data_IF_071422925656
#
_entry.id   IF_071422925656
#
_cell.length_a   1.000
_cell.length_b   1.000
_cell.length_c   1.000
_cell.angle_alpha   90.00
_cell.angle_beta   90.00
_cell.angle_gamma   90.00
#
_symmetry.space_group_name_H-M   'P 1'
#
loop_
_entity.id
_entity.type
_entity.pdbx_description
1 polymer ?
#
# COMPACT_ATOMS: atom_id res chain seq x y z
N UNK A 1 21.14 26.75 2.70
CA UNK A 1 20.86 26.43 1.55
C UNK A 1 20.12 24.81 1.46
N UNK A 2 18.90 25.30 1.53
CA UNK A 2 17.51 24.11 2.28
C UNK A 2 18.08 23.17 0.17
N UNK A 3 19.23 22.27 0.59
CA UNK A 3 19.74 21.16 -0.57
C UNK A 3 18.51 20.17 -1.33
N UNK A 4 18.53 19.58 -2.18
CA UNK A 4 17.61 18.80 -1.96
C UNK A 4 17.42 17.01 -1.32
N UNK A 5 16.55 17.07 -0.19
CA UNK A 5 16.83 15.81 0.70
C UNK A 5 16.87 14.60 0.17
N UNK A 6 16.06 14.43 -1.51
CA UNK A 6 15.91 13.40 -2.46
C UNK A 6 17.55 12.92 -2.73
N UNK A 7 18.28 14.29 -3.09
CA UNK A 7 20.00 13.49 -3.51
C UNK A 7 20.96 13.36 -2.31
N UNK A 8 20.43 13.83 -1.15
CA UNK A 8 21.43 13.24 0.11
C UNK A 8 20.81 12.22 1.04
N UNK A 9 19.36 12.31 0.60
CA UNK A 9 18.87 11.12 1.44
C UNK A 9 18.77 11.69 3.03
N UNK A 10 18.92 13.18 2.95
CA UNK A 10 19.04 13.68 4.82
C UNK A 10 18.22 14.97 4.86
N UNK A 11 17.60 14.97 6.33
CA UNK A 11 16.62 16.32 6.18
C UNK A 11 17.29 16.87 6.93
N UNK A 12 17.38 18.29 7.79
CA UNK A 12 17.51 18.77 8.19
C UNK A 12 17.77 18.71 10.15
N UNK A 13 18.86 18.91 10.71
CA UNK A 13 18.11 18.43 12.09
C UNK A 13 17.09 18.94 13.09
N UNK A 14 16.92 20.38 11.96
CA UNK A 14 16.12 21.10 12.86
C UNK A 14 14.43 20.98 12.02
N UNK A 15 14.56 19.72 11.08
CA UNK A 15 13.26 20.20 9.95
C UNK A 15 11.77 19.96 10.81
N UNK A 16 11.71 19.41 12.08
CA UNK A 16 10.43 19.59 12.20
C UNK A 16 10.12 21.11 13.42
N UNK A 17 11.06 21.87 13.56
CA UNK A 17 10.92 23.09 14.06
C UNK A 17 10.80 24.25 12.75
N UNK A 18 11.11 23.92 11.40
CA UNK A 18 10.96 24.68 10.28
C UNK A 18 9.51 24.04 9.51
N UNK A 19 9.20 23.22 9.87
CA UNK A 19 7.89 22.39 9.91
C UNK A 19 7.06 23.39 10.28
N UNK A 20 7.05 23.45 11.58
CA UNK A 20 6.19 24.45 12.58
C UNK A 20 6.14 25.55 12.15
N UNK A 21 7.25 26.51 11.61
CA UNK A 21 7.29 27.73 11.08
C UNK A 21 6.96 28.16 9.77
N UNK A 22 6.78 26.68 8.63
CA UNK A 22 5.96 27.09 7.67
C UNK A 22 4.46 26.99 8.00
N UNK A 23 3.59 26.22 8.58
CA UNK A 23 2.75 26.47 9.33
C UNK A 23 2.32 27.57 9.63
N UNK A 24 3.00 28.14 10.30
CA UNK A 24 2.84 29.18 10.87
C UNK A 24 2.66 30.56 9.28
N UNK A 25 3.57 30.39 8.74
CA UNK A 25 3.69 31.35 7.38
C UNK A 25 3.05 31.14 7.00
N UNK A 26 2.15 29.65 6.21
CA UNK A 26 0.97 29.22 5.38
C UNK A 26 -0.09 30.02 5.90
N UNK A 27 -0.45 29.50 6.74
CA UNK A 27 -1.78 30.45 8.15
C UNK A 27 -2.22 31.71 7.93
N UNK A 28 -0.71 32.25 8.49
CA UNK A 28 -0.77 34.18 8.39
C UNK A 28 -0.96 34.81 6.75
N UNK A 29 0.17 33.61 5.66
CA UNK A 29 0.00 34.80 4.33
C UNK A 29 -0.86 33.77 3.28
N UNK A 30 -1.26 33.08 3.38
CA UNK A 30 -2.21 32.31 3.13
C UNK A 30 -3.67 31.21 3.49
N UNK A 31 -4.06 31.76 4.17
CA UNK A 31 -5.50 31.57 5.03
C UNK A 31 -6.10 30.81 4.61
N UNK A 32 -6.86 30.73 2.85
CA UNK A 32 -7.59 30.50 2.32
C UNK A 32 -7.21 29.14 1.74
N UNK A 33 -6.16 28.66 1.38
CA UNK A 33 -5.47 27.86 0.92
C UNK A 33 -4.77 26.79 2.19
N UNK A 34 -4.90 27.73 3.03
CA UNK A 34 -4.08 26.60 4.43
C UNK A 34 -4.56 25.02 4.18
N UNK A 35 -5.42 24.88 5.07
CA UNK A 35 -5.72 23.94 5.06
C UNK A 35 -5.62 22.74 3.96
N UNK A 36 -5.71 23.32 2.56
CA UNK A 36 -5.55 22.45 1.58
C UNK A 36 -3.87 21.93 0.90
N UNK A 37 -2.55 22.73 1.80
CA UNK A 37 -1.61 22.79 1.58
C UNK A 37 -1.18 21.92 2.45
N UNK A 38 -1.52 22.34 3.99
CA UNK A 38 -1.75 21.02 5.25
C UNK A 38 -1.88 19.57 4.89
N UNK A 39 -2.75 19.56 4.42
CA UNK A 39 -3.14 18.09 3.78
C UNK A 39 -2.53 17.43 3.01
N UNK A 40 -1.95 18.52 1.96
CA UNK A 40 -0.83 17.92 0.88
C UNK A 40 0.17 17.19 1.39
N UNK A 41 0.81 18.47 2.20
CA UNK A 41 1.95 18.43 3.00
C UNK A 41 2.43 16.88 4.14
N UNK A 42 0.56 16.67 4.78
CA UNK A 42 0.56 15.61 5.87
C UNK A 42 0.40 14.36 4.49
N UNK A 43 -0.19 14.26 3.71
CA UNK A 43 0.10 12.69 2.53
C UNK A 43 1.82 12.71 2.35
N UNK A 44 2.49 13.89 1.45
CA UNK A 44 4.05 13.68 1.47
C UNK A 44 4.61 13.02 2.74
N UNK A 45 4.68 13.69 3.76
CA UNK A 45 5.23 13.41 4.98
C UNK A 45 4.42 11.92 5.11
N UNK A 46 3.70 10.95 5.18
CA UNK A 46 3.28 10.32 5.38
C UNK A 46 3.77 9.15 4.61
N UNK A 47 3.69 9.51 3.20
CA UNK A 47 4.24 8.22 2.31
C UNK A 47 5.92 8.55 1.89
N UNK A 48 6.07 9.32 2.55
CA UNK A 48 8.06 10.04 2.28
C UNK A 48 9.04 8.92 3.03
N UNK A 49 9.75 8.28 2.04
CA UNK A 49 10.65 7.28 2.90
C UNK A 49 11.98 8.33 3.20
N UNK A 50 12.45 9.76 3.27
CA UNK A 50 13.40 10.01 3.80
C UNK A 50 13.09 10.85 5.21
N UNK A 51 11.78 11.26 5.24
CA UNK A 51 11.51 11.45 6.86
C UNK A 51 11.52 10.49 7.97
N UNK A 52 10.69 9.39 7.77
CA UNK A 52 11.10 8.29 8.33
C UNK A 52 12.39 7.83 8.37
N UNK A 53 13.46 7.46 7.47
CA UNK A 53 14.40 7.16 7.56
C UNK A 53 15.67 8.04 8.44
N UNK A 54 14.88 9.40 8.66
CA UNK A 54 15.34 10.47 9.58
C UNK A 54 14.80 10.31 10.86
N UNK A 55 14.19 8.90 11.42
CA UNK A 55 13.59 9.49 12.53
C UNK A 55 12.79 10.58 12.73
N UNK A 56 12.02 10.95 11.90
CA UNK A 56 11.55 12.47 12.02
C UNK A 56 10.35 12.60 11.38
N UNK A 57 9.25 11.06 10.96
CA UNK A 57 8.39 11.70 10.09
C UNK A 57 6.88 11.52 10.90
N UNK A 58 7.01 10.82 12.30
CA UNK A 58 5.87 10.91 13.08
C UNK A 58 5.79 12.40 14.00
N UNK A 59 7.02 13.01 14.02
CA UNK A 59 7.23 14.32 15.21
C UNK A 59 6.50 15.38 13.44
N UNK A 60 6.98 15.37 12.56
CA UNK A 60 6.40 16.49 11.45
C UNK A 60 4.88 15.96 11.12
N UNK A 61 4.42 15.02 11.24
CA UNK A 61 2.87 14.68 11.45
C UNK A 61 2.35 14.98 11.58
N UNK A 62 2.47 14.93 13.25
CA UNK A 62 1.68 14.99 14.58
C UNK A 62 1.75 16.89 14.72
N UNK A 63 2.76 17.83 13.84
CA UNK A 63 3.16 18.88 13.94
C UNK A 63 1.65 19.64 12.81
N UNK A 64 1.60 18.98 12.01
CA UNK A 64 0.56 19.13 10.87
C UNK A 64 -1.00 19.07 11.07
N UNK A 65 -0.96 17.85 11.72
CA UNK A 65 -2.52 17.41 12.09
C UNK A 65 -2.62 18.66 13.58
N UNK A 66 -1.73 18.67 14.34
CA UNK A 66 -1.96 19.60 15.61
C UNK A 66 -2.45 21.39 14.80
N UNK A 67 -2.29 21.27 13.91
CA UNK A 67 -1.97 22.50 12.94
C UNK A 67 -3.56 22.33 12.29
N UNK A 68 -4.50 21.22 12.10
CA UNK A 68 -5.60 20.96 11.37
C UNK A 68 -5.35 19.88 10.70
N UNK A 69 -4.58 20.38 9.85
CA UNK A 69 -4.42 18.86 9.08
C UNK A 69 -5.20 17.29 9.19
N UNK A 70 -6.03 17.07 7.98
CA UNK A 70 -6.73 16.15 8.12
C UNK A 70 -5.87 14.66 7.86
N UNK A 71 -6.48 14.22 8.63
CA UNK A 71 -5.09 12.46 8.71
C UNK A 71 -5.63 11.57 7.62
N UNK A 72 -6.81 11.65 6.93
CA UNK A 72 -6.68 11.04 5.55
C UNK A 72 -7.30 9.56 5.82
N UNK A 73 -6.44 8.64 5.15
CA UNK A 73 -6.62 7.11 5.51
C UNK A 73 -4.45 6.62 5.36
N UNK A 74 -4.66 5.72 6.01
CA UNK A 74 -3.17 5.01 6.13
C UNK A 74 -2.71 3.96 4.59
N UNK A 75 -3.77 4.28 3.77
CA UNK A 75 -3.10 3.55 2.82
C UNK A 75 -2.16 3.66 1.77
N UNK A 76 -2.11 4.66 1.49
CA UNK A 76 -0.92 5.30 0.74
C UNK A 76 0.73 5.23 1.35
N UNK A 77 0.48 5.50 2.93
CA UNK A 77 1.73 5.24 4.36
C UNK A 77 2.29 3.85 3.77
N UNK A 78 1.34 3.13 3.55
CA UNK A 78 0.86 1.41 3.66
C UNK A 78 1.56 1.03 2.38
N UNK A 79 1.18 1.81 0.94
CA UNK A 79 2.12 1.55 -0.08
C UNK A 79 3.60 1.78 -0.28
N UNK A 80 3.90 2.33 0.63
CA UNK A 80 5.45 3.15 0.84
C UNK A 80 6.24 2.16 1.92
N UNK A 81 5.67 0.82 3.13
CA UNK A 81 5.93 0.84 3.61
C UNK A 81 6.03 1.20 5.31
N UNK A 82 5.58 2.32 4.89
CA UNK A 82 5.45 3.40 5.76
C UNK A 82 4.14 2.97 7.47
N UNK A 83 4.58 1.93 7.87
CA UNK A 83 3.50 0.94 9.08
C UNK A 83 3.46 2.10 10.03
N UNK A 84 4.16 2.35 10.63
CA UNK A 84 3.99 2.79 11.72
C UNK A 84 3.65 4.53 11.19
N UNK A 85 3.52 5.43 10.34
CA UNK A 85 2.70 6.69 10.10
C UNK A 85 1.23 6.32 9.28
N UNK A 86 1.11 5.06 8.76
CA UNK A 86 -0.12 4.35 8.17
C UNK A 86 -1.03 4.32 9.94
N UNK A 87 -0.40 3.53 10.97
CA UNK A 87 -0.79 3.32 12.17
C UNK A 87 -1.67 4.87 13.17
N UNK A 88 -0.38 5.65 12.75
CA UNK A 88 -0.33 7.17 13.77
C UNK A 88 -1.65 7.89 12.68
N UNK A 89 -1.65 7.83 10.97
CA UNK A 89 -3.07 8.65 11.28
C UNK A 89 -4.35 8.25 11.25
N UNK A 90 -4.68 6.55 11.51
CA UNK A 90 -5.98 5.87 11.77
C UNK A 90 -5.93 6.22 13.42
N UNK A 91 -4.95 6.08 14.62
CA UNK A 91 -5.15 6.66 16.03
C UNK A 91 -5.39 7.99 15.73
N UNK A 92 -5.33 8.73 14.91
CA UNK A 92 -5.69 10.33 14.82
C UNK A 92 -6.65 10.68 14.00
N UNK A 93 -7.69 9.26 14.26
CA UNK A 93 -9.18 9.99 13.07
C UNK A 93 -9.04 9.58 11.74
N UNK A 94 -8.34 8.68 11.33
CA UNK A 94 -8.05 8.51 9.95
C UNK A 94 -9.32 7.68 9.50
N UNK A 95 -9.70 7.58 8.32
CA UNK A 95 -10.34 6.66 7.92
C UNK A 95 -9.62 5.35 7.75
N UNK A 96 -10.50 3.76 8.66
CA UNK A 96 -9.65 2.82 8.86
C UNK A 96 -10.96 1.70 7.56
N UNK A 97 -10.14 1.90 6.60
CA UNK A 97 -10.78 0.84 5.56
C UNK A 97 -10.45 -0.64 5.59
N UNK A 98 -10.96 -1.47 5.33
CA UNK A 98 -10.75 -2.69 5.20
C UNK A 98 -8.95 -3.01 4.86
N UNK A 99 -8.77 -2.88 3.46
CA UNK A 99 -7.36 -2.53 3.15
C UNK A 99 -5.74 -2.06 3.83
N UNK A 100 -6.82 -1.43 4.73
CA UNK A 100 -5.95 -0.53 5.46
C UNK A 100 -5.68 -1.29 6.93
N UNK A 101 -6.75 -1.90 7.54
CA UNK A 101 -6.85 -3.06 8.64
C UNK A 101 -6.02 -4.41 7.98
N UNK A 102 -5.93 -4.73 7.01
CA UNK A 102 -5.17 -5.60 6.39
C UNK A 102 -3.67 -5.52 6.04
N UNK A 103 -3.33 -4.28 5.40
CA UNK A 103 -1.92 -3.61 5.63
C UNK A 103 -1.32 -2.98 6.90
N UNK A 104 -2.22 -3.08 7.90
CA UNK A 104 -1.78 -2.38 9.59
C UNK A 104 -1.96 -4.21 10.26
N UNK A 105 -2.44 -5.45 9.84
CA UNK A 105 -2.68 -6.71 10.37
C UNK A 105 -3.41 -6.11 11.44
N UNK A 106 -4.42 -5.43 11.52
CA UNK A 106 -5.31 -5.18 12.77
C UNK A 106 -6.55 -6.59 12.49
N UNK A 107 -6.59 -8.14 12.75
CA UNK A 107 -7.34 -8.92 12.91
C UNK A 107 -8.51 -8.49 13.09
N UNK A 108 -8.66 -8.29 14.56
CA UNK A 108 -10.28 -7.66 15.39
C UNK A 108 -11.10 -6.54 14.46
N UNK A 109 -10.14 -5.40 13.50
CA UNK A 109 -10.59 -4.71 12.79
C UNK A 109 -11.04 -5.01 11.40
N UNK A 110 -10.30 -6.38 10.83
CA UNK A 110 -10.57 -6.90 9.77
C UNK A 110 -11.57 -8.15 9.98
N UNK A 111 -12.16 -8.72 10.58
CA UNK A 111 -13.13 -8.96 11.33
C UNK A 111 -14.49 -8.61 11.32
N UNK A 112 -14.11 -7.30 12.13
CA UNK A 112 -15.70 -6.36 11.84
C UNK A 112 -16.12 -6.10 11.17
N UNK A 113 -15.05 -5.68 9.85
CA UNK A 113 -15.21 -4.66 9.03
C UNK A 113 -15.44 -5.55 8.04
N UNK A 114 -15.14 -7.11 8.07
CA UNK A 114 -15.64 -8.38 7.08
C UNK A 114 -17.24 -8.28 7.10
N UNK A 115 -18.28 -7.98 8.52
CA UNK A 115 -19.58 -8.16 8.36
C UNK A 115 -20.23 -7.60 7.55
N UNK A 116 -20.03 -6.17 7.55
CA UNK A 116 -20.77 -5.04 6.96
C UNK A 116 -20.32 -4.77 4.84
N UNK A 117 -18.96 -5.03 4.70
CA UNK A 117 -18.21 -5.21 3.83
C UNK A 117 -18.77 -5.38 2.05
N UNK A 118 -18.69 -4.32 1.51
CA UNK A 118 -19.37 -4.99 0.13
C UNK A 118 -18.31 -6.04 -0.78
N UNK A 119 -18.81 -6.97 -1.83
CA UNK A 119 -17.71 -7.78 -2.31
C UNK A 119 -16.62 -6.86 -3.18
N UNK A 120 -16.87 -5.80 -3.97
CA UNK A 120 -15.92 -4.96 -3.99
C UNK A 120 -14.58 -4.54 -2.73
N UNK A 121 -15.36 -4.70 -1.96
CA UNK A 121 -14.55 -4.16 -0.46
C UNK A 121 -13.79 -5.46 -0.41
N UNK A 122 -14.04 -6.17 0.02
CA UNK A 122 -13.82 -8.11 0.52
C UNK A 122 -12.76 -7.95 -0.96
N UNK A 123 -12.99 -7.66 -1.95
CA UNK A 123 -12.07 -7.93 -2.94
C UNK A 123 -10.77 -7.39 -2.99
N UNK A 124 -11.15 -6.37 -2.60
CA UNK A 124 -9.71 -5.15 -2.63
C UNK A 124 -9.02 -5.40 -1.92
N UNK A 125 -9.66 -6.16 -0.31
CA UNK A 125 -8.90 -6.51 0.75
C UNK A 125 -8.10 -7.92 0.38
N UNK A 126 -8.75 -8.99 -0.34
CA UNK A 126 -7.59 -9.86 -1.13
C UNK A 126 -6.67 -9.29 -1.57
N UNK A 127 -7.16 -8.80 -2.63
CA UNK A 127 -5.91 -7.96 -3.50
C UNK A 127 -4.96 -7.04 -2.67
N UNK A 128 -5.34 -6.17 -1.38
CA UNK A 128 -4.01 -5.91 0.01
C UNK A 128 -3.20 -7.12 0.33
N UNK A 129 -4.20 -8.15 0.36
CA UNK A 129 -3.14 -9.27 0.89
C UNK A 129 -2.47 -9.89 0.18
N UNK A 130 -2.48 -9.99 -1.23
CA UNK A 130 -2.04 -10.70 -2.12
C UNK A 130 -0.88 -9.49 -2.51
N UNK A 131 -1.07 -8.51 -2.59
CA UNK A 131 0.12 -7.03 -2.86
C UNK A 131 1.30 -7.61 -1.76
N UNK A 132 1.00 -7.59 -0.19
CA UNK A 132 1.83 -7.63 0.58
C UNK A 132 2.67 -8.92 0.99
N UNK A 133 1.98 -10.12 -0.03
CA UNK A 133 2.49 -11.46 -0.35
C UNK A 133 2.26 -12.07 1.30
N UNK A 134 1.01 -11.55 2.18
CA UNK A 134 0.66 -12.01 3.35
C UNK A 134 0.00 -13.06 3.57
N UNK A 135 0.78 -14.86 3.25
CA UNK A 135 0.15 -15.83 3.08
C UNK A 135 -1.01 -16.27 4.35
N UNK A 136 -1.31 -15.59 5.43
CA UNK A 136 -2.31 -16.08 6.38
C UNK A 136 -3.32 -15.00 6.10
N UNK A 137 -3.33 -14.41 5.78
CA UNK A 137 -4.70 -12.81 5.41
C UNK A 137 -5.11 -13.61 4.35
N UNK A 138 -4.12 -13.97 3.40
CA UNK A 138 -4.89 -14.80 2.05
C UNK A 138 -5.71 -15.94 2.19
N UNK A 139 -5.05 -16.55 3.26
CA UNK A 139 -5.57 -18.18 3.40
C UNK A 139 -7.14 -17.85 4.39
N UNK A 140 -7.10 -16.57 5.34
CA UNK A 140 -8.12 -15.99 5.84
C UNK A 140 -9.18 -15.99 5.06
N UNK A 141 -9.25 -14.89 3.83
CA UNK A 141 -9.82 -14.35 3.94
C UNK A 141 -10.61 -14.98 2.45
N UNK A 142 -10.08 -16.26 1.64
CA UNK A 142 -10.18 -17.26 1.06
C UNK A 142 -11.44 -18.28 1.79
N UNK A 143 -11.32 -18.50 2.42
CA UNK A 143 -11.86 -19.26 3.78
C UNK A 143 -13.33 -18.72 4.17
N UNK A 144 -13.18 -17.26 4.11
CA UNK A 144 -14.43 -16.38 4.44
C UNK A 144 -15.14 -16.43 3.17
N UNK A 145 -15.10 -16.59 2.42
CA UNK A 145 -15.90 -17.28 0.76
C UNK A 145 -15.25 -16.27 -0.23
N UNK A 146 -14.25 -15.59 -0.03
CA UNK A 146 -13.68 -14.41 -1.29
C UNK A 146 -13.52 -15.21 -2.25
N UNK A 147 -14.17 -14.95 -3.43
CA UNK A 147 -13.80 -14.93 -4.84
C UNK A 147 -12.09 -14.46 -4.98
N UNK A 148 -11.49 -15.27 -5.24
CA UNK A 148 -10.00 -14.96 -6.32
C UNK A 148 -10.04 -14.33 -7.18
N UNK A 149 -11.32 -14.43 -8.03
CA UNK A 149 -11.18 -13.59 -8.92
C UNK A 149 -12.08 -12.16 -9.61
N UNK A 150 -11.67 -11.37 -10.29
CA UNK A 150 -12.30 -9.94 -10.28
C UNK A 150 -10.80 -8.80 -10.11
N UNK A 151 -11.63 -7.54 -10.18
CA UNK A 151 -11.09 -6.60 -10.01
C UNK A 151 -11.48 -5.62 -9.50
N UNK A 152 -10.90 -5.06 -8.04
CA UNK A 152 -11.52 -3.58 -7.06
C UNK A 152 -11.27 -2.41 -8.19
N UNK A 153 -12.99 -1.94 -8.06
CA UNK A 153 -12.77 -0.68 -8.78
C UNK A 153 -12.02 0.54 -8.34
N UNK A 154 -11.93 1.00 -9.17
CA UNK A 154 -10.69 2.37 -9.14
C UNK A 154 -11.23 3.40 -8.09
N UNK A 155 -10.03 3.31 -7.04
CA UNK A 155 -10.30 3.95 -5.84
C UNK A 155 -9.85 2.81 -4.53
N UNK A 156 -10.08 2.02 -4.47
CA UNK A 156 -10.38 0.91 -3.74
C UNK A 156 -8.96 0.54 -3.02
N UNK A 157 -8.10 0.92 -3.84
CA UNK A 157 -6.46 0.53 -3.22
C UNK A 157 -5.81 0.34 -4.60
N UNK A 158 -4.99 -0.85 -3.95
CA UNK A 158 -3.57 -0.85 -4.96
C UNK A 158 -4.54 -1.28 -6.35
N UNK A 159 -3.73 -0.89 -7.33
CA UNK A 159 -3.47 -1.39 -8.85
C UNK A 159 -4.83 -1.95 -9.05
N UNK A 160 -5.90 -1.25 -8.93
CA UNK A 160 -7.39 -1.58 -9.87
C UNK A 160 -7.34 -2.16 -10.92
N UNK A 161 -6.37 -2.41 -12.03
CA UNK A 161 -6.36 -2.91 -13.46
C UNK A 161 -6.18 -4.08 -13.08
N UNK A 162 -5.93 -4.68 -11.94
CA UNK A 162 -5.14 -6.02 -12.06
C UNK A 162 -5.77 -7.23 -10.50
N UNK A 163 -5.76 -8.35 -11.01
CA UNK A 163 -6.13 -9.44 -10.59
C UNK A 163 -5.72 -9.90 -8.77
N UNK A 164 -6.28 -10.45 -7.62
CA UNK A 164 -5.41 -10.42 -6.50
C UNK A 164 -3.97 -11.62 -6.86
N UNK A 165 -4.44 -12.10 -8.08
CA UNK A 165 -3.07 -13.61 -8.64
C UNK A 165 -1.92 -12.60 -8.76
N UNK A 166 -1.90 -11.29 -10.03
CA UNK A 166 -1.51 -10.56 -10.54
C UNK A 166 -0.43 -9.64 -9.10
N UNK A 167 -1.00 -9.33 -7.91
CA UNK A 167 -0.43 -8.92 -7.18
C UNK A 167 0.19 -9.78 -5.77
N UNK A 168 -0.06 -11.11 -5.94
CA UNK A 168 0.60 -12.15 -5.36
C UNK A 168 1.62 -12.42 -6.08
N UNK A 169 1.88 -12.55 -7.39
CA UNK A 169 3.16 -12.87 -8.36
C UNK A 169 3.75 -11.33 -8.27
N UNK A 170 3.40 -10.43 -8.10
CA UNK A 170 4.06 -9.13 -7.69
C UNK A 170 4.89 -8.94 -6.47
N UNK A 171 4.05 -9.44 -5.78
CA UNK A 171 4.91 -9.34 -4.21
C UNK A 171 6.01 -10.15 -4.52
N UNK A 172 5.96 -11.72 -5.17
CA UNK A 172 7.31 -12.54 -5.02
C UNK A 172 6.78 -13.28 -3.90
N UNK A 173 5.38 -13.76 -3.64
CA UNK A 173 5.23 -14.70 -2.83
C UNK A 173 4.43 -16.00 -3.57
N UNK A 174 5.91 -17.03 -3.57
CA UNK A 174 4.99 -18.26 -4.38
C UNK A 174 4.38 -18.78 -3.58
N UNK A 175 4.13 -18.96 -2.11
CA UNK A 175 2.58 -19.38 -0.99
C UNK A 175 1.31 -18.44 -1.25
N UNK A 176 1.46 -17.62 -1.77
CA UNK A 176 0.42 -16.76 -1.93
C UNK A 176 -0.13 -17.11 -3.36
N UNK A 177 0.51 -17.12 -4.26
CA UNK A 177 0.30 -17.65 -5.64
C UNK A 177 -0.30 -18.97 -6.00
N UNK A 178 0.27 -19.90 -5.18
CA UNK A 178 -0.22 -21.30 -4.64
C UNK A 178 -1.55 -21.45 -4.22
N UNK A 179 -1.83 -20.60 -3.12
CA UNK A 179 -2.92 -20.48 -2.45
C UNK A 179 -4.19 -20.30 -3.04
N UNK A 180 -4.29 -18.54 -3.98
CA UNK A 180 -5.04 -18.19 -4.89
C UNK A 180 -5.29 -19.36 -6.15
N UNK A 181 -4.12 -19.95 -6.56
CA UNK A 181 -4.35 -20.71 -7.76
C UNK A 181 -5.32 -22.12 -7.03
N UNK A 182 -4.99 -23.01 -5.96
CA UNK A 182 -5.82 -23.69 -5.28
C UNK A 182 -7.02 -22.88 -4.93
N UNK A 183 -7.47 -21.92 -5.20
CA UNK A 183 -8.99 -21.35 -4.10
C UNK A 183 -9.39 -21.05 -5.99
N UNK A 184 -8.68 -21.73 -7.01
CA UNK A 184 -9.51 -21.07 -8.42
C UNK A 184 -9.63 -19.69 -9.50
N UNK A 185 -8.19 -19.43 -8.66
CA UNK A 185 -7.61 -17.98 -9.62
C UNK A 185 -7.28 -18.37 -11.09
N UNK A 186 -8.14 -17.85 -11.80
CA UNK A 186 -8.17 -17.59 -13.41
C UNK A 186 -6.24 -16.85 -13.66
N UNK A 187 -5.45 -18.16 -13.92
CA UNK A 187 -4.23 -18.30 -13.89
C UNK A 187 -4.03 -17.44 -16.00
N UNK A 188 -5.17 -17.58 -16.74
CA UNK A 188 -5.08 -16.78 -17.70
C UNK A 188 -5.70 -15.31 -17.78
N UNK A 189 -6.37 -14.74 -16.97
CA UNK A 189 -6.81 -13.06 -16.58
C UNK A 189 -6.13 -12.65 -16.86
N UNK A 190 -6.25 -11.61 -17.54
CA UNK A 190 -5.24 -10.44 -18.51
C UNK A 190 -5.59 -8.90 -17.52
N UNK A 191 -4.58 -8.25 -17.22
CA UNK A 191 -4.39 -6.62 -16.57
C UNK A 191 -5.19 -6.35 -17.41
N UNK A 192 -5.89 -5.51 -17.11
CA UNK A 192 -6.69 -4.33 -17.46
C UNK A 192 -6.02 -3.24 -18.44
N UNK A 193 -4.77 -2.77 -18.14
CA UNK A 193 -3.98 -1.74 -18.62
C UNK A 193 -3.53 -2.23 -19.72
N UNK A 194 -2.40 -3.75 -19.28
CA UNK A 194 -1.07 -3.79 -20.40
C UNK A 194 -1.59 -5.29 -21.15
N UNK A 195 -2.59 -6.04 -20.32
CA UNK A 195 -3.34 -7.16 -21.20
C UNK A 195 -2.13 -8.03 -20.76
N UNK A 196 -1.35 -8.19 -19.86
CA UNK A 196 -0.64 -8.86 -18.88
C UNK A 196 -1.31 -10.06 -18.14
N UNK A 197 -0.74 -11.25 -18.07
CA UNK A 197 -1.10 -12.20 -17.81
C UNK A 197 -0.78 -12.32 -16.60
N UNK A 198 -0.51 -13.79 -15.10
CA UNK A 198 0.25 -13.65 -13.71
C UNK A 198 1.18 -14.33 -14.39
N UNK A 199 1.16 -15.14 -15.89
CA UNK A 199 2.59 -15.52 -16.20
C UNK A 199 3.68 -14.55 -16.89
N UNK A 200 2.61 -13.65 -17.48
CA UNK A 200 3.53 -12.46 -18.30
C UNK A 200 4.02 -11.50 -17.04
N UNK A 201 3.54 -11.47 -15.84
CA UNK A 201 4.08 -10.20 -15.03
C UNK A 201 5.49 -11.44 -14.19
N UNK A 202 4.80 -12.37 -14.08
CA UNK A 202 6.13 -13.20 -13.38
C UNK A 202 7.33 -12.88 -14.57
N UNK A 203 7.37 -13.27 -15.91
CA UNK A 203 8.26 -13.02 -16.79
C UNK A 203 8.49 -11.48 -16.99
N UNK A 204 8.19 -10.66 -16.80
CA UNK A 204 8.30 -9.24 -16.76
C UNK A 204 9.01 -8.63 -15.69
N UNK A 205 8.76 -8.77 -14.49
CA UNK A 205 9.13 -8.22 -13.20
C UNK A 205 10.47 -8.01 -12.97
N UNK A 206 11.26 -9.38 -13.30
CA UNK A 206 12.66 -9.36 -12.99
C UNK A 206 13.42 -8.35 -14.12
N UNK A 207 12.59 -7.89 -14.96
CA UNK A 207 13.45 -6.27 -15.25
C UNK A 207 13.17 -5.28 -14.21
N UNK A 208 12.75 -5.01 -13.43
CA UNK A 208 11.97 -4.10 -12.63
C UNK A 208 13.19 -4.30 -11.41
N UNK A 209 13.81 -5.38 -11.10
CA UNK A 209 14.63 -5.50 -9.75
C UNK A 209 15.95 -5.82 -10.26
N UNK A 210 17.16 -5.79 -9.18
CA UNK A 210 18.83 -6.06 -9.67
C UNK A 210 19.12 -6.93 -8.84
N UNK A 211 18.08 -7.39 -7.94
CA UNK A 211 18.79 -8.14 -6.34
C UNK A 211 18.37 -9.54 -7.46
N UNK A 212 19.37 -10.45 -6.78
CA UNK A 212 19.18 -12.32 -7.11
C UNK A 212 17.96 -12.52 -6.85
N UNK A 213 18.10 -12.44 -5.46
CA UNK A 213 16.65 -13.81 -4.44
C UNK A 213 16.13 -13.11 -4.93
N UNK A 214 15.24 -11.59 -5.23
CA UNK A 214 13.94 -11.58 -6.23
C UNK A 214 14.08 -11.96 -7.66
N UNK A 215 14.97 -12.03 -8.46
CA UNK A 215 14.76 -12.80 -9.69
C UNK A 215 14.74 -14.02 -9.30
N UNK A 216 15.60 -14.99 -8.54
CA UNK A 216 15.08 -16.63 -8.36
C UNK A 216 13.52 -16.59 -7.77
N UNK A 217 12.58 -15.81 -6.17
CA UNK A 217 11.57 -15.51 -6.87
C UNK A 217 10.80 -15.75 -7.28
N UNK A 218 10.75 -15.29 -8.83
CA UNK A 218 10.18 -14.44 -10.05
C UNK A 218 10.33 -15.78 -10.69
N UNK A 219 11.24 -16.18 -11.14
CA UNK A 219 11.44 -17.28 -11.77
C UNK A 219 10.98 -18.55 -11.29
N UNK A 220 10.55 -18.63 -9.76
CA UNK A 220 10.28 -20.06 -9.04
C UNK A 220 8.39 -20.25 -9.49
N UNK A 221 7.94 -18.89 -9.30
CA UNK A 221 6.73 -18.26 -9.99
C UNK A 221 6.21 -18.61 -11.16
N UNK A 222 7.05 -17.86 -12.05
CA UNK A 222 6.95 -18.11 -13.57
C UNK A 222 7.01 -20.08 -13.99
N UNK A 223 7.69 -20.26 -13.36
CA UNK A 223 7.99 -22.16 -13.86
C UNK A 223 6.75 -22.66 -13.20
N UNK A 224 6.48 -22.31 -11.85
CA UNK A 224 5.09 -22.99 -11.33
C UNK A 224 3.86 -22.40 -12.28
N UNK A 225 3.50 -21.32 -12.60
CA UNK A 225 2.70 -21.00 -13.44
C UNK A 225 2.50 -21.50 -14.86
N UNK A 226 4.10 -21.62 -15.61
CA UNK A 226 3.88 -22.72 -16.62
C UNK A 226 3.37 -23.97 -16.50
N UNK A 227 3.80 -24.46 -15.30
CA UNK A 227 3.26 -26.07 -14.82
C UNK A 227 1.67 -26.41 -14.31
N UNK A 228 0.87 -25.17 -14.18
CA UNK A 228 -0.60 -25.30 -13.76
C UNK A 228 -1.19 -25.29 -14.95
N UNK A 229 -0.61 -24.41 -16.19
CA UNK A 229 -1.14 -24.48 -17.27
C UNK A 229 -1.09 -25.85 -18.24
N UNK A 230 -0.56 -26.56 -17.65
CA UNK A 230 -1.02 -28.10 -18.46
C UNK A 230 -2.11 -29.05 -17.64
#
# INVERSE_FOLDING_TARGET
MADNPIRHEKLAENIVAITKLLIGEVKTKAPETAQQQLDYCLGLVATGRIPRDCGVQIAMMKALIDAGAQPGGGMGALAHGNTEAANYLIERGGKLTLGVAIGLRRMDDIARLLTTASDNEKLAALTAAAFYGQVDMVKYLLDEGISPNGYPDAGSGFHHHATPLHQAVWSGSLETVKLLVEAGADIHATDKVYGGTPLGWAEYAPNEVSDDAELKKYAEIAEYLRNAVK
#
